data_IF_738700709292
#
_entry.id   IF_738700709292
#
_cell.length_a   1.000
_cell.length_b   1.000
_cell.length_c   1.000
_cell.angle_alpha   90.00
_cell.angle_beta   90.00
_cell.angle_gamma   90.00
#
_symmetry.space_group_name_H-M   'P 1'
#
loop_
_entity.id
_entity.type
_entity.pdbx_description
1 polymer ?
#
# COMPACT_ATOMS: atom_id res chain seq x y z
N UNK A 1 16.87 2.59 -11.82
CA UNK A 1 15.89 2.75 -11.08
C UNK A 1 14.58 2.18 -12.27
N UNK A 2 14.35 1.18 -12.04
CA UNK A 2 13.69 0.38 -12.99
C UNK A 2 13.38 -1.62 -12.62
N UNK A 3 14.02 -2.00 -11.78
CA UNK A 3 14.29 -3.57 -11.80
C UNK A 3 13.10 -3.67 -10.91
N UNK A 4 12.46 -2.93 -10.31
CA UNK A 4 11.43 -3.36 -9.93
C UNK A 4 9.92 -3.67 -10.35
N UNK A 5 9.52 -2.70 -11.75
CA UNK A 5 8.81 -3.44 -12.78
C UNK A 5 9.19 -4.15 -13.57
N UNK A 6 10.61 -4.52 -13.95
CA UNK A 6 11.12 -5.79 -15.02
C UNK A 6 10.71 -6.48 -14.10
N UNK A 7 11.01 -6.80 -12.59
CA UNK A 7 10.80 -7.77 -11.96
C UNK A 7 9.63 -8.72 -11.32
N UNK A 8 8.37 -7.52 -11.79
CA UNK A 8 6.87 -8.08 -12.02
C UNK A 8 6.65 -9.05 -13.16
N UNK A 9 7.05 -8.99 -14.25
CA UNK A 9 6.70 -9.75 -15.75
C UNK A 9 8.05 -10.94 -15.23
N UNK A 10 9.00 -10.93 -14.71
CA UNK A 10 9.32 -12.53 -13.96
C UNK A 10 8.76 -12.98 -12.70
N UNK A 11 8.49 -12.86 -12.08
CA UNK A 11 7.43 -13.13 -10.85
C UNK A 11 6.56 -13.75 -11.34
N UNK A 12 5.69 -12.82 -12.46
CA UNK A 12 4.37 -13.15 -13.44
C UNK A 12 4.57 -14.84 -13.77
N UNK A 13 5.42 -14.77 -14.63
CA UNK A 13 5.77 -15.73 -15.49
C UNK A 13 6.23 -16.80 -14.53
N UNK A 14 7.13 -17.19 -13.91
CA UNK A 14 7.85 -18.11 -12.31
C UNK A 14 6.05 -18.11 -11.78
N UNK A 15 5.17 -17.53 -11.36
CA UNK A 15 4.34 -18.49 -10.64
C UNK A 15 3.52 -18.53 -11.45
N UNK A 16 2.90 -18.52 -12.67
CA UNK A 16 2.33 -19.38 -13.96
C UNK A 16 2.55 -20.32 -14.22
N UNK A 17 3.78 -21.19 -13.80
CA UNK A 17 4.54 -22.21 -13.77
C UNK A 17 3.81 -23.21 -12.83
N UNK A 18 3.91 -22.32 -11.98
CA UNK A 18 3.97 -23.20 -10.30
C UNK A 18 1.93 -23.43 -9.97
N UNK A 19 1.29 -22.18 -10.32
CA UNK A 19 -0.15 -22.15 -9.95
C UNK A 19 -1.02 -21.41 -10.77
N UNK A 20 -1.72 -21.75 -11.11
CA UNK A 20 -2.89 -20.88 -12.04
C UNK A 20 -3.75 -19.60 -10.98
N UNK A 21 -3.75 -20.02 -9.62
CA UNK A 21 -4.40 -19.27 -8.03
C UNK A 21 -3.88 -17.44 -8.66
N UNK A 22 -4.74 -16.81 -9.40
CA UNK A 22 -4.50 -15.47 -9.78
C UNK A 22 -4.61 -14.57 -8.94
N UNK A 23 -5.50 -14.50 -7.63
CA UNK A 23 -5.12 -13.50 -6.33
C UNK A 23 -3.94 -14.29 -6.12
N UNK A 24 -3.41 -15.12 -5.31
CA UNK A 24 -1.86 -15.26 -5.39
C UNK A 24 -0.84 -14.89 -6.45
N UNK A 25 -1.07 -15.03 -7.58
CA UNK A 25 -0.18 -14.45 -8.53
C UNK A 25 0.16 -12.54 -8.32
N UNK A 26 -1.33 -12.49 -8.43
CA UNK A 26 -1.44 -11.15 -8.38
C UNK A 26 -0.92 -10.19 -6.81
N UNK A 27 -1.24 -10.75 -5.77
CA UNK A 27 -0.36 -10.87 -4.24
C UNK A 27 1.01 -10.76 -4.73
N UNK A 28 1.66 -11.49 -5.10
CA UNK A 28 3.22 -11.41 -5.38
C UNK A 28 3.70 -10.86 -6.61
N UNK A 29 2.99 -10.57 -7.21
CA UNK A 29 3.06 -9.31 -8.39
C UNK A 29 3.62 -7.82 -7.31
N UNK A 30 2.60 -7.67 -6.94
CA UNK A 30 2.17 -6.17 -6.01
C UNK A 30 3.47 -6.23 -4.75
N UNK A 31 3.64 -7.39 -4.05
CA UNK A 31 4.97 -7.32 -3.34
C UNK A 31 6.24 -6.97 -4.02
N UNK A 32 6.25 -8.01 -5.42
CA UNK A 32 7.62 -7.46 -5.93
C UNK A 32 7.42 -5.88 -6.37
N UNK A 33 6.71 -5.23 -6.75
CA UNK A 33 6.43 -4.03 -7.52
C UNK A 33 6.94 -3.13 -5.89
N UNK A 34 6.78 -3.60 -4.80
CA UNK A 34 6.60 -2.70 -4.33
C UNK A 34 7.65 -3.09 -2.68
N UNK A 35 8.14 -3.83 -2.93
CA UNK A 35 9.48 -4.79 -1.83
C UNK A 35 10.65 -3.46 -1.54
N UNK A 36 10.83 -2.32 -2.03
CA UNK A 36 11.71 -1.49 -1.80
C UNK A 36 10.68 -0.53 -0.87
N UNK A 37 9.32 -0.33 -1.04
CA UNK A 37 8.43 1.03 -0.44
C UNK A 37 8.81 1.17 1.33
N UNK A 38 9.31 -0.10 1.96
CA UNK A 38 9.25 0.84 3.61
C UNK A 38 10.36 1.38 3.73
N UNK A 39 11.24 1.12 2.75
CA UNK A 39 12.55 2.30 3.39
C UNK A 39 12.04 3.84 2.88
N UNK A 40 11.49 3.83 1.95
CA UNK A 40 11.03 4.92 1.46
C UNK A 40 10.23 5.70 2.09
N UNK A 41 8.99 4.99 2.78
CA UNK A 41 7.98 5.06 3.27
C UNK A 41 8.51 5.69 5.09
N UNK A 42 9.36 4.54 5.52
CA UNK A 42 10.21 4.91 6.71
C UNK A 42 10.61 5.86 6.68
N UNK A 43 11.13 7.13 5.73
CA UNK A 43 11.94 8.32 5.75
C UNK A 43 10.56 9.25 5.29
N UNK A 44 9.37 9.20 5.58
CA UNK A 44 8.49 10.06 5.03
C UNK A 44 7.57 10.18 6.28
N UNK A 45 7.57 11.72 6.31
CA UNK A 45 6.80 11.83 7.73
C UNK A 45 5.39 12.17 7.13
N UNK A 46 4.72 11.95 5.74
CA UNK A 46 3.53 11.73 5.32
C UNK A 46 2.84 10.61 5.84
N UNK A 47 1.54 10.40 6.77
CA UNK A 47 0.51 9.12 6.76
C UNK A 47 0.22 9.06 5.54
N UNK A 48 -0.15 9.73 5.14
CA UNK A 48 -1.33 10.37 3.61
C UNK A 48 -0.59 9.46 2.72
N UNK A 49 0.92 8.97 3.05
CA UNK A 49 1.93 8.28 1.61
C UNK A 49 1.18 6.68 2.36
N UNK A 50 1.25 6.22 3.38
CA UNK A 50 1.23 5.44 3.62
C UNK A 50 -0.38 5.06 3.17
N UNK A 51 -1.32 5.61 3.70
CA UNK A 51 -2.53 5.09 3.32
C UNK A 51 -2.65 5.04 1.54
N UNK A 52 -2.04 6.16 1.54
CA UNK A 52 -1.87 5.94 -0.23
C UNK A 52 -1.67 4.29 -1.21
N UNK A 53 -0.49 3.87 -0.32
CA UNK A 53 0.04 3.01 -0.48
C UNK A 53 -0.52 1.80 -0.09
N UNK A 54 -1.21 1.52 1.04
CA UNK A 54 -2.40 0.30 1.40
C UNK A 54 -3.58 0.43 0.13
N UNK A 55 -4.06 1.81 -0.09
CA UNK A 55 -4.57 1.13 -1.06
C UNK A 55 -4.27 0.82 -2.36
N UNK A 56 -3.58 0.73 -2.95
CA UNK A 56 -3.01 0.37 -3.76
C UNK A 56 -2.11 -1.06 -3.81
N UNK A 57 -1.98 -1.63 -2.69
CA UNK A 57 -2.00 -3.00 -2.39
C UNK A 57 -3.33 -3.66 -2.05
N UNK A 58 -4.40 -3.23 -1.66
CA UNK A 58 -5.74 -3.71 -1.30
C UNK A 58 -6.03 -4.30 -3.41
N UNK A 59 -7.31 -5.45 -3.29
CA UNK A 59 -7.21 -6.41 -2.17
C UNK A 59 -6.56 -7.53 -1.88
N UNK A 60 -5.58 -7.94 -2.83
CA UNK A 60 -4.92 -8.63 -2.88
C UNK A 60 -3.53 -8.69 -1.89
N UNK A 61 -2.70 -7.73 -1.36
CA UNK A 61 -1.90 -7.53 -0.40
C UNK A 61 -2.40 -6.39 0.63
N UNK A 62 -1.57 -6.51 1.82
CA UNK A 62 -1.34 -5.33 2.58
C UNK A 62 0.04 -4.64 3.14
N UNK A 63 0.13 -3.61 3.82
CA UNK A 63 1.80 -3.37 4.54
C UNK A 63 2.21 -4.53 5.47
N UNK A 64 1.54 -5.16 5.69
CA UNK A 64 2.45 -6.32 6.94
C UNK A 64 3.11 -7.23 5.94
N UNK A 65 2.38 -7.67 5.05
CA UNK A 65 3.24 -8.90 3.93
C UNK A 65 4.53 -7.90 3.19
N UNK A 66 4.23 -6.52 3.57
CA UNK A 66 5.36 -5.77 2.54
C UNK A 66 6.25 -6.22 3.67
N UNK A 67 6.08 -5.81 4.73
CA UNK A 67 7.03 -5.33 6.05
C UNK A 67 7.58 -6.91 6.52
N UNK A 68 6.78 -8.30 6.21
CA UNK A 68 7.21 -9.40 6.04
C UNK A 68 8.40 -9.47 5.17
N UNK A 69 7.83 -9.22 3.90
CA UNK A 69 9.27 -9.62 2.61
C UNK A 69 10.19 -8.85 3.09
N UNK A 70 10.40 -7.54 3.39
CA UNK A 70 11.38 -6.29 3.68
C UNK A 70 12.29 -7.07 4.65
N UNK A 71 11.61 -7.39 6.11
CA UNK A 71 12.22 -8.37 7.11
C UNK A 71 13.19 -9.54 6.28
N UNK A 72 12.02 -10.72 5.73
CA UNK A 72 12.94 -11.73 5.12
C UNK A 72 13.89 -11.39 4.04
N UNK A 73 13.55 -10.74 3.36
CA UNK A 73 15.20 -9.81 2.55
C UNK A 73 16.55 -9.15 3.53
N UNK A 74 15.97 -8.79 4.30
CA UNK A 74 17.39 -8.20 5.17
C UNK A 74 18.02 -9.02 5.82
N UNK A 75 16.75 -10.25 6.70
CA UNK A 75 17.58 -11.97 7.22
C UNK A 75 18.28 -12.26 6.41
N UNK A 76 18.13 -12.52 5.02
CA UNK A 76 18.38 -13.32 4.08
C UNK A 76 19.80 -12.82 3.96
N UNK A 77 20.48 -11.55 3.47
CA UNK A 77 21.57 -11.23 3.26
C UNK A 77 22.95 -11.64 4.21
N UNK A 78 22.47 -12.66 4.84
CA UNK A 78 23.65 -13.25 5.46
C UNK A 78 24.43 -13.80 4.82
N UNK A 79 26.54 -13.24 4.39
CA UNK A 79 27.07 -14.26 3.82
C UNK A 79 27.28 -15.53 4.29
N UNK A 80 26.88 -15.52 5.09
CA UNK A 80 27.58 -17.15 5.54
C UNK A 80 25.93 -18.02 5.37
N UNK A 81 25.96 -18.80 4.14
CA UNK A 81 24.85 -19.61 4.07
C UNK A 81 24.13 -20.35 5.04
N UNK A 82 23.08 -20.83 4.87
CA UNK A 82 21.72 -21.74 6.16
C UNK A 82 21.82 -20.63 7.22
N UNK A 83 22.14 -19.46 7.82
CA UNK A 83 21.84 -18.98 9.08
C UNK A 83 21.70 -17.98 8.64
N UNK A 84 20.77 -17.10 9.57
CA UNK A 84 20.03 -16.00 9.38
C UNK A 84 21.33 -15.06 9.62
N UNK A 85 21.46 -13.72 9.22
CA UNK A 85 21.75 -12.54 9.83
C UNK A 85 21.77 -12.11 11.48
N UNK A 86 22.89 -12.40 12.04
CA UNK A 86 23.11 -12.03 13.45
C UNK A 86 23.20 -10.39 13.63
N UNK A 87 22.79 -10.07 15.42
CA UNK A 87 22.95 -8.85 15.51
C UNK A 87 22.21 -7.55 14.31
N UNK A 88 20.86 -7.88 14.04
CA UNK A 88 20.20 -7.17 13.16
C UNK A 88 20.27 -5.49 13.52
N UNK A 89 20.26 -5.59 14.98
CA UNK A 89 19.97 -4.43 15.51
C UNK A 89 20.84 -2.77 15.49
N UNK A 90 21.77 -3.56 14.71
CA UNK A 90 23.43 -2.68 14.65
C UNK A 90 22.82 -2.27 12.62
N UNK A 91 21.93 -2.47 12.29
CA UNK A 91 21.76 -2.27 10.83
C UNK A 91 20.60 -1.18 10.93
N UNK A 92 20.75 0.03 9.76
CA UNK A 92 20.53 1.11 9.84
C UNK A 92 18.75 0.40 8.79
N UNK A 93 19.00 -0.34 8.14
CA UNK A 93 17.78 -0.71 7.70
C UNK A 93 16.64 -1.46 8.95
N UNK A 94 17.04 -1.93 9.91
CA UNK A 94 16.11 -2.44 10.90
C UNK A 94 15.57 -1.21 11.75
N UNK A 95 16.05 -0.79 12.16
CA UNK A 95 15.77 0.99 12.81
C UNK A 95 15.13 1.56 11.56
N UNK A 96 15.17 1.60 10.40
CA UNK A 96 13.60 1.77 9.47
C UNK A 96 12.46 1.13 8.71
N UNK A 97 12.79 -0.34 8.91
CA UNK A 97 12.11 -1.50 9.02
C UNK A 97 10.52 -0.94 9.89
N UNK A 98 11.46 -0.85 11.65
CA UNK A 98 10.60 -0.78 12.84
C UNK A 98 9.60 0.40 12.38
N UNK A 99 10.63 1.81 12.28
CA UNK A 99 10.03 3.27 11.59
C UNK A 99 8.57 2.92 11.11
N UNK A 100 8.93 2.23 9.80
CA UNK A 100 8.06 1.56 8.47
C UNK A 100 6.62 1.17 9.72
N UNK A 101 6.47 0.20 10.28
CA UNK A 101 5.97 -0.64 11.12
C UNK A 101 4.94 0.35 11.81
N UNK A 102 5.89 1.26 12.82
CA UNK A 102 5.13 2.01 13.81
C UNK A 102 4.06 2.72 12.94
N UNK A 103 5.11 3.53 11.83
CA UNK A 103 3.63 4.12 10.74
C UNK A 103 2.59 3.72 10.27
N UNK A 104 2.99 2.73 9.88
CA UNK A 104 1.56 1.83 9.27
C UNK A 104 0.94 1.62 10.75
N UNK A 105 1.07 1.69 11.53
CA UNK A 105 0.13 1.58 12.62
C UNK A 105 -0.35 2.83 12.99
N UNK A 106 0.34 3.87 12.76
CA UNK A 106 -0.11 4.86 13.50
C UNK A 106 -1.51 5.64 12.24
N UNK A 107 -0.77 5.01 10.83
CA UNK A 107 -1.67 5.09 9.76
C UNK A 107 -2.86 4.39 10.09
N UNK A 108 -3.21 3.50 10.79
CA UNK A 108 -3.78 2.06 11.07
C UNK A 108 -4.36 1.80 9.36
N UNK A 109 -3.16 1.38 8.72
CA UNK A 109 -3.45 0.87 7.50
C UNK A 109 -2.60 -0.56 7.52
N UNK A 110 -1.96 -0.93 8.70
CA UNK A 110 -1.20 -2.13 8.95
C UNK A 110 -1.69 -3.54 7.95
N UNK A 111 -3.02 -3.67 7.97
CA UNK A 111 -3.38 -4.82 7.44
C UNK A 111 -4.49 -4.74 6.49
N UNK A 112 -5.15 -3.52 5.84
CA UNK A 112 -6.11 -2.85 5.00
C UNK A 112 -6.14 -1.49 4.98
N UNK A 113 -6.67 -0.93 3.89
CA UNK A 113 -6.62 0.18 3.36
C UNK A 113 -7.74 0.79 4.46
N UNK A 114 -7.55 1.80 4.69
CA UNK A 114 -8.14 3.14 5.30
C UNK A 114 -9.78 3.12 4.63
N UNK A 115 -11.19 2.34 4.97
CA UNK A 115 -12.29 2.58 4.40
C UNK A 115 -12.98 3.86 3.59
N UNK A 116 -13.36 4.07 2.34
CA UNK A 116 -13.72 5.08 2.07
C UNK A 116 -14.76 6.10 2.82
N UNK A 117 -14.86 7.20 3.41
CA UNK A 117 -16.16 7.71 3.72
C UNK A 117 -17.06 7.86 3.20
N UNK A 118 -17.21 7.87 1.74
CA UNK A 118 -18.58 8.31 0.70
C UNK A 118 -18.53 7.32 -0.20
N UNK A 119 -19.72 6.76 -0.97
CA UNK A 119 -19.68 5.95 -1.71
C UNK A 119 -20.43 6.34 -2.76
N UNK A 120 -20.81 5.65 -3.92
CA UNK A 120 -21.49 6.09 -4.72
C UNK A 120 -22.91 6.87 -4.69
N UNK A 121 -23.68 6.41 -3.65
CA UNK A 121 -24.85 6.26 -3.04
C UNK A 121 -25.04 7.63 -2.84
N UNK A 122 -24.31 8.78 -2.24
CA UNK A 122 -23.95 9.56 -1.89
C UNK A 122 -23.77 10.80 -2.54
N UNK A 123 -23.59 10.39 -3.95
CA UNK A 123 -23.64 11.42 -4.77
C UNK A 123 -25.22 11.61 -5.42
N UNK A 124 -26.18 10.62 -5.52
CA UNK A 124 -27.10 9.95 -6.15
C UNK A 124 -27.97 11.20 -6.03
N UNK A 125 -28.13 12.30 -5.34
CA UNK A 125 -28.85 13.72 -5.03
C UNK A 125 -28.40 14.70 -5.80
N UNK A 126 -27.02 14.71 -6.24
CA UNK A 126 -26.56 16.08 -7.41
C UNK A 126 -25.94 15.42 -8.76
N UNK A 127 -25.96 14.00 -8.76
CA UNK A 127 -25.62 13.76 -10.17
C UNK A 127 -25.94 12.65 -10.68
N UNK A 128 -26.35 12.47 -11.61
CA UNK A 128 -26.81 11.34 -12.36
C UNK A 128 -26.24 10.37 -12.59
N UNK A 129 -26.92 8.86 -12.35
CA UNK A 129 -25.40 7.86 -12.76
C UNK A 129 -25.12 7.64 -13.76
N UNK A 130 -23.84 7.44 -13.18
CA UNK A 130 -22.46 7.21 -14.64
C UNK A 130 -21.37 6.99 -14.12
N UNK A 131 -20.27 6.99 -15.00
CA UNK A 131 -18.69 7.29 -15.05
C UNK A 131 -18.24 8.15 -13.67
N UNK A 132 -19.29 9.44 -13.84
CA UNK A 132 -18.82 10.88 -13.03
C UNK A 132 -19.44 10.74 -11.85
N UNK A 133 -20.01 9.40 -11.31
CA UNK A 133 -19.77 9.05 -9.90
C UNK A 133 -18.43 8.44 -9.27
N UNK A 134 -18.39 7.47 -10.05
CA UNK A 134 -16.97 6.68 -9.81
C UNK A 134 -15.94 7.97 -9.75
N UNK A 135 -15.56 8.68 -10.65
CA UNK A 135 -14.58 10.09 -10.28
C UNK A 135 -14.78 10.93 -9.32
N UNK A 136 -15.96 11.03 -8.60
CA UNK A 136 -16.01 11.83 -7.22
C UNK A 136 -16.28 10.78 -6.33
N UNK A 137 -16.10 9.54 -6.37
CA UNK A 137 -15.81 8.35 -5.24
C UNK A 137 -14.76 8.38 -4.92
N UNK A 138 -13.67 8.25 -6.52
CA UNK A 138 -11.85 8.52 -6.63
C UNK A 138 -11.35 9.39 -5.89
N UNK A 139 -12.28 10.84 -6.16
CA UNK A 139 -11.33 12.24 -5.38
C UNK A 139 -11.91 12.72 -3.84
N UNK A 140 -13.01 12.18 -3.57
CA UNK A 140 -13.37 12.08 -1.99
C UNK A 140 -12.18 11.22 -1.30
N UNK A 141 -11.93 10.29 -1.70
CA UNK A 141 -11.05 9.12 -1.46
C UNK A 141 -9.42 9.51 -1.52
N UNK A 142 -9.23 10.16 -2.24
CA UNK A 142 -7.59 11.12 -2.10
C UNK A 142 -8.03 12.27 -1.35
N UNK A 143 -9.19 12.92 -1.29
CA UNK A 143 -9.36 14.25 -0.08
C UNK A 143 -9.43 13.43 0.93
N UNK A 144 -9.83 12.36 1.28
CA UNK A 144 -9.74 11.70 2.98
C UNK A 144 -8.60 11.02 2.82
N UNK A 145 -8.00 10.35 2.04
CA UNK A 145 -6.23 9.77 2.66
C UNK A 145 -5.16 11.36 2.96
N UNK A 146 -5.29 12.42 1.93
CA UNK A 146 -4.49 13.31 1.81
C UNK A 146 -4.80 14.64 2.90
N UNK A 147 -5.88 15.11 3.14
CA UNK A 147 -6.23 15.51 4.20
C UNK A 147 -7.03 15.66 5.26
N UNK A 148 -6.77 14.55 5.70
CA UNK A 148 -7.84 13.59 7.18
C UNK A 148 -8.92 13.74 7.15
N UNK A 149 -9.71 14.09 5.92
CA UNK A 149 -11.06 14.74 6.25
C UNK A 149 -11.95 13.22 6.42
N UNK A 150 -12.65 13.33 7.81
CA UNK A 150 -13.47 11.98 8.18
C UNK A 150 -15.28 12.08 8.26
N UNK A 151 -15.08 13.40 8.01
CA UNK A 151 -16.84 13.80 8.19
C UNK A 151 -17.24 13.59 6.86
N UNK A 152 -18.36 12.90 6.53
CA UNK A 152 -18.77 12.98 5.24
C UNK A 152 -19.66 13.90 4.30
N UNK A 153 -20.18 14.68 5.06
CA UNK A 153 -20.55 16.02 4.58
C UNK A 153 -19.89 17.19 4.09
N UNK A 154 -18.22 17.24 5.09
CA UNK A 154 -17.43 17.99 4.94
C UNK A 154 -16.98 17.69 3.63
N UNK A 155 -16.66 16.21 3.18
CA UNK A 155 -15.52 15.64 1.94
C UNK A 155 -16.83 15.95 1.15
N UNK A 156 -18.28 15.44 1.06
CA UNK A 156 -18.73 15.84 -0.06
C UNK A 156 -18.63 17.02 -0.74
N UNK A 157 -18.99 18.03 0.19
CA UNK A 157 -19.12 19.37 -0.02
C UNK A 157 -17.69 19.76 -0.66
N UNK A 158 -16.66 19.19 -0.42
CA UNK A 158 -14.83 19.33 -0.53
C UNK A 158 -15.18 19.15 -1.84
N UNK A 159 -15.69 17.60 -2.68
CA UNK A 159 -15.03 17.40 -3.73
C UNK A 159 -15.77 18.14 -4.78
N UNK A 160 -17.34 18.55 -4.12
CA UNK A 160 -18.23 19.24 -5.22
C UNK A 160 -17.77 20.63 -5.76
N UNK A 161 -17.30 21.24 -4.89
CA UNK A 161 -16.39 22.54 -4.99
C UNK A 161 -15.44 22.47 -6.03
N UNK A 162 -14.70 21.56 -5.95
CA UNK A 162 -13.13 20.92 -6.86
C UNK A 162 -13.92 20.62 -8.52
N UNK A 163 -15.14 20.91 -8.74
CA UNK A 163 -16.05 20.19 -9.88
C UNK A 163 -15.87 21.79 -11.09
#
# INVERSE_FOLDING_TARGET
HGHERAGVAFAQQMMQRLTNEHVLISAVKKLVLYHGLPIQLAQSSSLAKFKKYASKLAPESCLRHIFILARADLLGRNPTQGKPLKGLEKFSSQALLRVFFEKSLQAGVLNRPEPAVLQGRDFLDVVEPGPAIGRLVAAAYELQINEGISDPCVLKNRVLKKK
#
